data_IF_039441392122
#
_entry.id   IF_039441392122
#
_cell.length_a   1.000
_cell.length_b   1.000
_cell.length_c   1.000
_cell.angle_alpha   90.00
_cell.angle_beta   90.00
_cell.angle_gamma   90.00
#
_symmetry.space_group_name_H-M   'P 1'
#
loop_
_entity.id
_entity.type
_entity.pdbx_description
1 polymer ?
#
# COMPACT_ATOMS: atom_id res chain seq x y z
N UNK A 1 -4.50 23.42 -16.48
CA UNK A 1 -5.87 22.01 -16.28
C UNK A 1 -4.26 20.85 -16.36
N UNK A 2 -3.44 21.06 -17.16
CA UNK A 2 -2.23 19.68 -17.17
C UNK A 2 -1.14 19.78 -16.13
N UNK A 3 -0.71 20.66 -15.79
CA UNK A 3 0.00 20.39 -14.57
C UNK A 3 -0.63 20.70 -12.96
N UNK A 4 -2.10 20.13 -12.93
CA UNK A 4 -2.73 19.67 -11.80
C UNK A 4 -2.78 18.52 -12.13
N UNK A 5 -2.94 17.83 -13.11
CA UNK A 5 -3.00 16.61 -13.42
C UNK A 5 -1.43 15.79 -13.40
N UNK A 6 -0.39 16.46 -13.55
CA UNK A 6 0.94 15.86 -13.03
C UNK A 6 1.36 15.93 -11.86
N UNK A 7 0.86 17.26 -11.25
CA UNK A 7 0.57 16.96 -9.73
C UNK A 7 0.35 16.11 -8.87
N UNK A 8 -0.97 15.63 -9.51
CA UNK A 8 -1.77 14.57 -8.90
C UNK A 8 -1.09 13.27 -9.02
N UNK A 9 -0.53 12.81 -9.84
CA UNK A 9 0.06 11.76 -10.78
C UNK A 9 1.39 11.35 -9.77
N UNK A 10 2.39 12.72 -9.88
CA UNK A 10 3.02 12.31 -8.81
C UNK A 10 3.12 12.38 -7.52
N UNK A 11 2.42 13.05 -7.05
CA UNK A 11 1.76 12.64 -5.56
C UNK A 11 1.02 11.26 -5.14
N UNK A 12 0.29 10.76 -6.47
CA UNK A 12 0.09 9.52 -6.04
C UNK A 12 0.90 8.46 -6.17
N UNK A 13 1.92 8.50 -6.76
CA UNK A 13 3.01 8.07 -7.02
C UNK A 13 3.58 7.53 -6.11
N UNK A 14 4.03 8.75 -5.30
CA UNK A 14 5.24 8.93 -4.11
C UNK A 14 4.08 8.60 -3.13
N UNK A 15 2.73 8.42 -2.80
CA UNK A 15 2.00 7.58 -1.60
C UNK A 15 2.35 6.26 -1.64
N UNK A 16 1.79 5.79 -3.09
CA UNK A 16 2.66 4.35 -3.52
C UNK A 16 3.87 3.85 -3.05
N UNK A 17 4.56 4.60 -3.61
CA UNK A 17 6.08 4.33 -3.13
C UNK A 17 6.34 4.23 -1.49
N UNK A 18 5.88 5.24 -0.86
CA UNK A 18 5.84 4.83 0.26
C UNK A 18 5.77 3.96 1.18
N UNK A 19 4.05 3.70 0.58
CA UNK A 19 3.81 2.79 1.13
C UNK A 19 4.12 1.23 1.13
N UNK A 20 4.84 0.88 -0.37
CA UNK A 20 5.59 -0.17 -0.65
C UNK A 20 6.63 -0.60 0.51
N UNK A 21 7.71 0.66 0.66
CA UNK A 21 8.52 0.67 1.34
C UNK A 21 8.91 0.45 2.81
N UNK A 22 7.17 0.42 3.65
CA UNK A 22 6.81 0.41 4.96
C UNK A 22 6.42 -0.87 4.59
N UNK A 23 5.71 -1.65 3.71
CA UNK A 23 6.00 -2.92 3.44
C UNK A 23 6.93 -3.84 3.32
N UNK A 24 7.85 -3.45 2.36
CA UNK A 24 9.58 -3.83 2.13
C UNK A 24 10.48 -4.04 3.55
N UNK A 25 10.13 -2.84 4.36
CA UNK A 25 10.97 -2.74 5.75
C UNK A 25 10.03 -3.92 6.79
N UNK A 26 8.75 -3.95 6.58
CA UNK A 26 8.37 -4.86 7.57
C UNK A 26 8.41 -6.08 7.58
N UNK A 27 8.38 -6.76 6.07
CA UNK A 27 9.13 -8.01 5.64
C UNK A 27 10.81 -8.25 6.00
N UNK A 28 11.71 -7.18 5.57
CA UNK A 28 13.06 -7.63 5.57
C UNK A 28 13.61 -7.61 7.17
N UNK A 29 12.94 -6.57 8.09
CA UNK A 29 13.28 -6.25 9.48
C UNK A 29 12.86 -6.91 10.28
N UNK A 30 11.65 -7.70 10.18
CA UNK A 30 10.45 -8.35 10.71
C UNK A 30 9.65 -7.16 11.50
N UNK A 31 9.09 -5.74 11.43
CA UNK A 31 8.70 -5.04 12.25
C UNK A 31 7.43 -4.70 11.99
N UNK A 32 6.38 -4.53 13.04
CA UNK A 32 5.22 -3.74 12.95
C UNK A 32 5.63 -2.06 12.66
N UNK A 33 4.95 -1.71 11.29
CA UNK A 33 4.78 -0.77 10.92
C UNK A 33 3.22 -0.38 10.75
N UNK A 34 2.87 0.64 11.22
CA UNK A 34 1.51 1.61 10.87
C UNK A 34 1.90 2.98 10.21
N UNK A 35 1.73 3.05 8.88
CA UNK A 35 1.80 4.40 8.29
C UNK A 35 0.40 5.12 7.81
N UNK A 36 0.19 5.80 8.63
CA UNK A 36 -1.43 6.95 8.43
C UNK A 36 -0.68 8.00 6.92
N UNK A 37 -1.52 8.01 5.91
CA UNK A 37 -0.98 9.47 4.76
C UNK A 37 -2.75 9.90 4.47
N UNK A 38 -2.96 11.58 5.06
CA UNK A 38 -4.03 12.25 4.98
C UNK A 38 -3.62 13.24 3.72
N UNK A 39 -4.56 13.22 2.91
CA UNK A 39 -3.80 14.29 1.34
C UNK A 39 -5.50 15.15 2.13
N UNK A 40 -4.80 16.21 2.69
CA UNK A 40 -5.21 17.58 3.28
C UNK A 40 -6.01 17.95 2.12
N UNK A 41 -6.04 18.42 0.94
CA UNK A 41 -7.11 18.70 0.01
C UNK A 41 -8.41 18.38 -0.16
N UNK A 42 -8.54 16.86 0.39
CA UNK A 42 -9.40 16.21 -0.34
C UNK A 42 -9.77 15.23 1.31
N UNK A 43 -9.23 15.73 2.55
CA UNK A 43 -9.03 14.83 3.36
C UNK A 43 -9.07 13.13 3.63
N UNK A 44 -8.86 12.74 2.40
CA UNK A 44 -9.00 11.03 2.04
C UNK A 44 -7.70 10.40 3.35
N UNK A 45 -7.71 9.50 3.66
CA UNK A 45 -6.94 8.97 4.69
C UNK A 45 -6.45 7.18 4.11
N UNK A 46 -4.97 7.31 3.87
CA UNK A 46 -4.81 5.88 3.21
C UNK A 46 -4.36 5.28 4.34
N UNK A 47 -4.14 4.33 4.80
CA UNK A 47 -3.34 3.74 5.68
C UNK A 47 -2.65 2.07 5.11
N UNK A 48 -1.52 2.05 6.22
CA UNK A 48 -0.58 0.66 6.08
C UNK A 48 -0.60 0.10 7.02
N UNK A 49 -0.88 -1.25 7.54
CA UNK A 49 -0.56 -1.54 8.76
C UNK A 49 -0.06 -3.15 9.01
N UNK A 50 1.00 -3.54 9.64
CA UNK A 50 1.29 -4.44 8.78
C UNK A 50 0.81 -5.79 9.95
N UNK A 51 -0.11 -5.57 10.80
CA UNK A 51 -1.05 -6.37 12.12
C UNK A 51 -1.75 -5.39 12.78
N UNK A 52 -3.05 -5.89 11.94
CA UNK A 52 -4.51 -4.77 12.30
C UNK A 52 -4.90 -5.26 13.50
N UNK A 53 -4.83 -6.49 14.42
CA UNK A 53 -4.97 -7.31 15.35
C UNK A 53 -3.82 -6.61 16.48
N UNK A 54 -2.88 -5.92 16.02
CA UNK A 54 -1.46 -5.70 16.83
C UNK A 54 -1.57 -4.35 17.91
N UNK A 55 -0.76 -4.06 17.90
CA UNK A 55 -0.38 -2.68 18.47
C UNK A 55 -0.76 -1.27 17.98
N UNK A 56 -1.14 -1.42 17.04
CA UNK A 56 -1.46 -0.29 16.12
C UNK A 56 -3.13 -0.76 15.79
N UNK A 57 -3.45 -1.08 16.58
CA UNK A 57 -5.40 -1.38 16.04
C UNK A 57 -6.22 -0.27 16.38
N UNK A 58 -5.45 0.56 17.59
CA UNK A 58 -6.34 1.39 18.05
C UNK A 58 -6.66 2.77 17.39
N UNK A 59 -5.50 2.22 16.11
CA UNK A 59 -5.24 3.78 15.79
C UNK A 59 -6.03 3.39 14.08
N UNK A 60 -6.52 2.37 14.00
CA UNK A 60 -7.83 1.72 12.56
C UNK A 60 -8.87 2.48 13.59
N UNK A 61 -9.19 1.56 14.77
CA UNK A 61 -10.45 1.83 15.26
C UNK A 61 -10.82 3.23 15.27
N UNK A 62 -10.01 4.52 15.42
CA UNK A 62 -10.07 5.87 15.33
C UNK A 62 -10.42 6.02 14.15
N UNK A 63 -10.33 5.38 13.17
CA UNK A 63 -10.92 5.84 11.85
C UNK A 63 -12.15 5.18 11.41
N UNK A 64 -12.77 4.58 12.00
CA UNK A 64 -14.19 3.75 11.88
C UNK A 64 -15.19 4.62 11.34
N UNK A 65 -15.09 5.75 12.47
CA UNK A 65 -16.12 6.59 11.63
C UNK A 65 -15.49 8.06 10.87
N UNK A 66 -14.27 8.13 10.13
CA UNK A 66 -13.89 8.86 9.67
C UNK A 66 -14.57 9.26 7.87
N UNK A 67 -14.57 10.82 7.40
CA UNK A 67 -15.21 10.82 6.45
C UNK A 67 -14.25 11.84 5.88
N UNK A 68 -13.94 11.04 4.59
CA UNK A 68 -13.86 9.97 3.90
C UNK A 68 -13.60 9.25 4.12
N UNK A 69 -14.35 8.11 3.80
CA UNK A 69 -14.07 6.38 4.27
C UNK A 69 -12.52 6.14 3.74
N UNK A 70 -11.83 5.88 4.66
CA UNK A 70 -10.90 5.77 4.52
C UNK A 70 -9.71 4.50 3.77
N UNK A 71 -8.92 4.50 3.00
CA UNK A 71 -8.48 3.31 2.41
C UNK A 71 -7.30 2.19 3.22
N UNK A 72 -7.57 1.34 3.85
CA UNK A 72 -6.74 0.35 4.48
C UNK A 72 -5.87 -0.70 3.61
N UNK A 73 -4.69 -0.48 3.69
CA UNK A 73 -3.82 -1.34 3.69
C UNK A 73 -3.50 -2.62 4.23
N UNK A 74 -3.07 -3.49 3.80
CA UNK A 74 -2.75 -5.08 4.86
C UNK A 74 -1.22 -5.44 4.04
N UNK A 75 -0.92 -6.69 4.96
CA UNK A 75 0.53 -7.12 4.33
C UNK A 75 -0.35 -8.01 3.44
N UNK A 76 -1.66 -8.53 3.19
CA UNK A 76 -2.11 -9.32 1.87
C UNK A 76 -2.42 -8.46 1.19
N UNK A 77 -2.38 -7.30 0.54
CA UNK A 77 -2.67 -6.31 -0.47
C UNK A 77 -1.35 -6.06 -0.88
N UNK A 78 -0.30 -6.78 -0.74
CA UNK A 78 1.24 -6.43 -1.40
C UNK A 78 1.76 -7.77 -1.67
N UNK A 79 0.77 -9.01 -0.77
CA UNK A 79 1.61 -10.49 -1.10
C UNK A 79 0.25 -10.95 -2.61
N UNK A 80 -0.72 -10.68 -2.65
CA UNK A 80 -1.00 -11.33 -3.70
C UNK A 80 -0.79 -10.72 -5.21
N UNK A 81 0.18 -9.00 -5.08
CA UNK A 81 0.25 -8.84 -6.16
C UNK A 81 2.03 -9.48 -6.92
N UNK A 82 2.68 -9.66 -5.77
CA UNK A 82 3.93 -10.76 -5.96
C UNK A 82 3.25 -11.93 -6.69
N UNK A 83 2.64 -12.91 -6.51
CA UNK A 83 1.62 -13.81 -7.14
C UNK A 83 1.77 -13.45 -8.35
N UNK A 84 0.57 -12.51 -8.79
CA UNK A 84 0.57 -12.01 -10.20
C UNK A 84 1.62 -11.81 -11.03
N UNK A 85 2.55 -11.48 -10.62
CA UNK A 85 4.20 -10.72 -11.16
C UNK A 85 4.75 -12.10 -11.37
N UNK A 86 4.68 -12.91 -10.72
CA UNK A 86 5.73 -14.27 -10.94
C UNK A 86 5.24 -15.43 -11.95
N UNK A 87 3.51 -15.24 -12.00
CA UNK A 87 2.99 -16.24 -13.16
C UNK A 87 3.10 -16.03 -14.45
N UNK A 88 3.98 -14.53 -14.61
CA UNK A 88 3.60 -14.01 -16.10
C UNK A 88 4.91 -14.55 -16.98
N UNK A 89 5.96 -14.94 -15.47
CA UNK A 89 7.07 -15.17 -16.33
C UNK A 89 7.40 -16.89 -16.08
N UNK A 90 6.40 -17.20 -17.30
CA UNK A 90 6.03 -18.70 -17.93
C UNK A 90 7.79 -18.55 -19.10
N UNK A 91 8.41 -19.96 -18.66
CA UNK A 91 9.45 -19.59 -19.73
C UNK A 91 9.46 -20.06 -20.93
N UNK A 92 9.85 -19.80 -22.27
CA UNK A 92 8.92 -19.74 -23.70
C UNK A 92 10.03 -20.50 -23.92
N UNK A 93 11.06 -21.25 -23.03
CA UNK A 93 12.16 -22.74 -24.15
C UNK A 93 12.20 -23.79 -22.96
N UNK A 94 10.80 -24.85 -23.71
CA UNK A 94 10.91 -26.30 -23.00
C UNK A 94 10.00 -26.87 -24.64
N UNK A 95 10.29 -26.59 -25.79
CA UNK A 95 10.08 -26.97 -26.94
C UNK A 95 11.47 -27.31 -27.73
N UNK A 96 12.68 -28.06 -27.43
CA UNK A 96 13.14 -28.74 -28.28
C UNK A 96 14.12 -30.18 -27.58
N UNK A 97 12.99 -30.92 -28.18
CA UNK A 97 13.81 -32.74 -27.69
C UNK A 97 13.69 -33.20 -28.98
#
# INVERSE_FOLDING_TARGET
QIERRRYLQKRNRRRENLIKKAFQMCILCDTEIFLGIRVKETGQVTTFCSDPAGIWSSSLSCLESYYPVPIHKTLDDFLKTREEDEEDQGDPNSEEA
#
